data_IF_160123873587
#
_entry.id   IF_160123873587
#
_cell.length_a   1.000
_cell.length_b   1.000
_cell.length_c   1.000
_cell.angle_alpha   90.00
_cell.angle_beta   90.00
_cell.angle_gamma   90.00
#
_symmetry.space_group_name_H-M   'P 1'
#
loop_
_entity.id
_entity.type
_entity.pdbx_description
1 polymer ?
#
# COMPACT_ATOMS: atom_id res chain seq x y z
N UNK A 1 66.36 -2.83 -46.22
CA UNK A 1 65.45 -3.23 -44.71
C UNK A 1 63.96 -4.41 -45.48
N UNK A 2 63.81 -5.21 -45.09
CA UNK A 2 63.15 -6.26 -46.51
C UNK A 2 61.45 -6.09 -45.91
N UNK A 3 60.47 -5.80 -46.43
CA UNK A 3 59.08 -5.63 -46.33
C UNK A 3 58.45 -7.15 -46.12
N UNK A 4 59.13 -7.81 -46.66
CA UNK A 4 58.62 -9.55 -46.23
C UNK A 4 58.67 -9.95 -44.68
N UNK A 5 59.58 -9.21 -44.03
CA UNK A 5 59.63 -9.47 -42.55
C UNK A 5 58.67 -8.66 -41.62
N UNK A 6 57.88 -7.97 -42.16
CA UNK A 6 56.41 -6.91 -41.57
C UNK A 6 55.61 -7.89 -41.65
N UNK A 7 55.16 -8.47 -43.25
CA UNK A 7 54.11 -9.49 -42.92
C UNK A 7 53.96 -10.87 -42.02
N UNK A 8 55.47 -11.14 -42.02
CA UNK A 8 55.73 -12.17 -41.40
C UNK A 8 55.22 -12.15 -39.66
N UNK A 9 55.81 -10.91 -39.53
CA UNK A 9 55.59 -10.66 -37.48
C UNK A 9 53.92 -10.43 -37.91
N UNK A 10 53.36 -9.62 -38.57
CA UNK A 10 51.79 -9.49 -38.06
C UNK A 10 51.16 -10.75 -38.46
N UNK A 11 51.77 -11.69 -39.20
CA UNK A 11 51.02 -13.17 -39.72
C UNK A 11 51.50 -14.08 -38.42
N UNK A 12 52.32 -13.88 -37.71
CA UNK A 12 52.80 -14.56 -36.47
C UNK A 12 52.17 -14.18 -35.36
N UNK A 13 51.26 -12.65 -35.03
CA UNK A 13 50.36 -12.15 -34.66
C UNK A 13 49.37 -12.83 -33.96
N UNK A 14 48.87 -13.05 -35.11
CA UNK A 14 47.47 -13.68 -35.89
C UNK A 14 47.22 -15.46 -35.33
N UNK A 15 48.43 -16.14 -35.45
CA UNK A 15 48.58 -17.41 -35.33
C UNK A 15 48.85 -17.93 -33.50
N UNK A 16 49.62 -17.16 -32.78
CA UNK A 16 49.82 -17.13 -31.13
C UNK A 16 48.39 -16.56 -30.64
N UNK A 17 47.73 -17.63 -30.16
CA UNK A 17 46.52 -17.15 -29.94
C UNK A 17 46.66 -16.95 -28.24
N UNK A 18 46.93 -15.87 -27.66
CA UNK A 18 47.06 -15.15 -26.04
C UNK A 18 46.19 -14.13 -26.59
N UNK A 19 45.49 -13.65 -25.38
CA UNK A 19 44.04 -15.00 -25.20
C UNK A 19 42.62 -14.04 -24.99
N UNK A 20 41.72 -14.60 -26.04
CA UNK A 20 40.38 -13.41 -25.41
C UNK A 20 39.78 -14.19 -24.66
N UNK A 21 40.90 -14.83 -23.48
CA UNK A 21 40.45 -15.27 -22.15
C UNK A 21 40.34 -13.83 -21.02
N UNK A 22 40.81 -13.13 -21.39
CA UNK A 22 40.77 -11.69 -20.78
C UNK A 22 39.77 -11.03 -20.99
N UNK A 23 39.69 -10.81 -22.62
CA UNK A 23 38.17 -9.87 -22.61
C UNK A 23 37.03 -10.52 -22.47
N UNK A 24 37.04 -11.94 -23.03
CA UNK A 24 35.62 -12.60 -21.87
C UNK A 24 35.78 -12.63 -20.33
N UNK A 25 36.28 -12.81 -19.78
CA UNK A 25 36.63 -12.45 -18.31
C UNK A 25 36.13 -10.71 -17.68
N UNK A 26 36.99 -10.01 -18.62
CA UNK A 26 36.47 -8.34 -18.67
C UNK A 26 35.17 -8.10 -18.56
N UNK A 27 34.55 -8.52 -19.41
CA UNK A 27 32.83 -8.55 -20.21
C UNK A 27 31.82 -9.50 -18.93
N UNK A 28 32.70 -10.26 -18.29
CA UNK A 28 31.89 -11.55 -17.58
C UNK A 28 31.76 -10.46 -16.27
N UNK A 29 32.90 -10.11 -15.83
CA UNK A 29 33.15 -9.54 -14.88
C UNK A 29 32.26 -8.08 -14.54
N UNK A 30 31.64 -7.26 -15.70
CA UNK A 30 31.42 -6.50 -15.94
C UNK A 30 29.63 -6.56 -15.72
N UNK A 31 29.13 -7.43 -16.40
CA UNK A 31 27.74 -8.23 -16.25
C UNK A 31 27.28 -8.48 -15.03
N UNK A 32 28.17 -9.40 -14.22
CA UNK A 32 27.84 -9.79 -12.77
C UNK A 32 28.12 -8.10 -11.99
N UNK A 33 28.56 -7.45 -12.43
CA UNK A 33 28.76 -6.49 -11.52
C UNK A 33 27.77 -5.41 -11.63
N UNK A 34 27.41 -5.76 -12.83
CA UNK A 34 25.68 -4.98 -13.50
C UNK A 34 25.10 -5.78 -12.72
N UNK A 35 24.74 -6.83 -12.75
CA UNK A 35 23.41 -7.45 -11.92
C UNK A 35 23.92 -7.45 -10.50
N UNK A 36 25.08 -7.03 -9.85
CA UNK A 36 25.04 -7.28 -8.60
C UNK A 36 24.26 -5.50 -8.33
N UNK A 37 24.91 -4.86 -9.35
CA UNK A 37 24.49 -3.14 -8.94
C UNK A 37 22.42 -3.30 -9.04
N UNK A 38 22.19 -3.97 -9.69
CA UNK A 38 20.83 -4.06 -10.61
C UNK A 38 19.96 -4.60 -8.85
N UNK A 39 20.67 -5.61 -8.72
CA UNK A 39 20.29 -6.48 -7.31
C UNK A 39 20.01 -5.35 -6.28
N UNK A 40 21.26 -4.50 -5.67
CA UNK A 40 21.35 -4.15 -5.10
C UNK A 40 20.65 -2.56 -4.77
N UNK A 41 20.10 -2.17 -6.27
CA UNK A 41 19.17 -1.25 -6.60
C UNK A 41 17.72 -1.11 -6.28
N UNK A 42 16.94 -2.52 -6.49
CA UNK A 42 15.89 -3.51 -6.70
C UNK A 42 15.52 -3.90 -5.05
N UNK A 43 16.93 -4.05 -4.21
CA UNK A 43 16.67 -4.71 -2.62
C UNK A 43 16.35 -3.23 -2.05
N UNK A 44 17.60 -2.04 -2.60
CA UNK A 44 17.27 -1.14 -1.60
C UNK A 44 16.13 -0.44 -1.76
N UNK A 45 15.27 0.15 -3.32
CA UNK A 45 13.94 0.53 -3.28
C UNK A 45 12.84 -0.21 -2.71
N UNK A 46 12.99 -1.91 -2.40
CA UNK A 46 11.97 -2.23 -2.07
C UNK A 46 11.82 -2.18 -0.53
N UNK A 47 13.32 -1.92 0.19
CA UNK A 47 13.17 -1.78 1.69
C UNK A 47 12.58 -0.20 2.00
N UNK A 48 12.95 0.61 1.18
CA UNK A 48 12.47 1.81 1.00
C UNK A 48 11.05 2.07 0.79
N UNK A 49 10.23 1.32 0.29
CA UNK A 49 8.79 1.30 -0.42
C UNK A 49 8.03 0.55 0.65
N UNK A 50 8.38 -0.54 1.88
CA UNK A 50 7.83 -1.19 2.56
C UNK A 50 7.27 -0.31 3.62
N UNK A 51 8.08 0.49 4.27
CA UNK A 51 7.11 1.32 5.63
C UNK A 51 6.20 1.87 5.01
N UNK A 52 5.84 2.64 3.61
CA UNK A 52 4.71 3.07 2.99
C UNK A 52 3.72 1.69 2.78
N UNK A 53 3.87 0.71 1.98
CA UNK A 53 3.10 -0.85 2.08
C UNK A 53 2.32 -0.90 3.04
N UNK A 54 3.30 -1.04 4.10
CA UNK A 54 2.31 -1.55 5.48
C UNK A 54 1.48 -0.65 6.09
N UNK A 55 1.80 1.16 6.10
CA UNK A 55 0.91 1.85 6.47
C UNK A 55 -0.48 1.81 6.02
N UNK A 56 -0.22 1.58 4.48
CA UNK A 56 -1.46 1.79 3.59
C UNK A 56 -2.00 0.45 4.12
N UNK A 57 -1.48 -0.87 4.22
CA UNK A 57 -1.92 -2.13 4.46
C UNK A 57 -2.72 -1.71 5.90
N UNK A 58 -2.35 -1.18 6.94
CA UNK A 58 -2.63 -0.79 8.09
C UNK A 58 -4.71 0.01 7.64
N UNK A 59 -4.27 1.12 7.05
CA UNK A 59 -5.23 2.02 6.50
C UNK A 59 -6.49 1.13 6.19
N UNK A 60 -6.27 0.11 5.32
CA UNK A 60 -6.77 -0.58 4.42
C UNK A 60 -8.15 -1.90 5.32
N UNK A 61 -6.89 -2.30 6.42
CA UNK A 61 -7.72 -3.15 7.94
C UNK A 61 -8.08 -2.23 8.47
N UNK A 62 -7.70 -1.21 8.89
CA UNK A 62 -8.46 0.15 9.75
C UNK A 62 -9.53 0.36 9.25
N UNK A 63 -10.10 0.51 7.84
CA UNK A 63 -10.99 1.25 6.96
C UNK A 63 -12.38 -0.18 7.19
N UNK A 64 -11.79 -1.12 7.13
CA UNK A 64 -12.41 -2.49 7.01
C UNK A 64 -12.79 -2.73 8.80
N UNK A 65 -12.45 -2.69 9.71
CA UNK A 65 -12.95 -2.48 10.63
C UNK A 65 -13.80 -1.60 11.21
N UNK A 66 -13.59 -0.35 10.54
CA UNK A 66 -14.60 0.87 10.55
C UNK A 66 -15.66 0.59 10.52
N UNK A 67 -15.66 0.09 9.41
CA UNK A 67 -16.91 -0.49 8.13
C UNK A 67 -18.10 -1.35 9.18
N UNK A 68 -17.02 -2.32 9.82
CA UNK A 68 -17.81 -3.60 10.37
C UNK A 68 -18.62 -2.89 11.66
N UNK A 69 -17.38 -1.96 12.57
CA UNK A 69 -18.49 -1.39 13.61
C UNK A 69 -19.71 -0.72 13.18
N UNK A 70 -19.73 0.26 12.02
CA UNK A 70 -20.29 1.02 11.66
C UNK A 70 -21.89 0.17 11.77
N UNK A 71 -21.60 -0.89 10.74
CA UNK A 71 -22.29 -1.92 10.08
C UNK A 71 -23.23 -2.45 11.73
N UNK A 72 -22.15 -3.09 12.87
CA UNK A 72 -22.92 -3.30 14.03
C UNK A 72 -23.75 -2.14 14.90
N UNK A 73 -23.54 -0.84 14.86
CA UNK A 73 -23.83 0.45 15.04
C UNK A 73 -25.12 0.18 14.87
N UNK A 74 -25.04 0.41 13.41
CA UNK A 74 -26.87 0.76 12.44
C UNK A 74 -27.70 -0.52 13.36
N UNK A 75 -26.99 -1.89 12.92
CA UNK A 75 -28.06 -2.93 13.56
C UNK A 75 -27.99 -3.37 15.08
N UNK A 76 -27.64 -2.60 15.71
CA UNK A 76 -27.43 -2.16 17.23
C UNK A 76 -28.74 -1.01 17.32
N UNK A 77 -28.91 -0.08 17.05
CA UNK A 77 -30.04 1.03 16.86
C UNK A 77 -31.34 0.77 15.83
N UNK A 78 -31.26 -0.26 15.29
CA UNK A 78 -32.49 -0.15 14.58
C UNK A 78 -33.77 -0.59 15.04
N UNK A 79 -34.90 0.20 14.99
CA UNK A 79 -36.10 -0.05 15.77
C UNK A 79 -35.97 0.66 16.55
N UNK A 80 -34.75 1.44 17.04
CA UNK A 80 -34.88 1.84 18.62
C UNK A 80 -35.19 3.64 18.72
N UNK A 81 -35.91 4.10 19.73
CA UNK A 81 -36.05 5.62 19.39
C UNK A 81 -35.73 6.04 19.59
N UNK A 82 -35.49 7.06 18.72
CA UNK A 82 -34.18 8.28 18.06
C UNK A 82 -34.53 9.75 18.30
N UNK A 83 -34.40 10.19 19.03
CA UNK A 83 -34.32 11.65 19.66
C UNK A 83 -33.82 13.08 18.69
N UNK A 84 -33.02 12.28 17.28
CA UNK A 84 -32.25 13.39 17.06
C UNK A 84 -33.14 13.28 14.85
N UNK A 85 -33.94 14.77 14.82
CA UNK A 85 -35.26 14.56 14.10
C UNK A 85 -34.48 14.54 12.42
N UNK A 86 -33.40 14.79 12.33
CA UNK A 86 -32.89 14.39 10.93
C UNK A 86 -32.84 13.05 10.73
N UNK A 87 -32.61 11.77 11.93
CA UNK A 87 -32.29 10.19 11.90
C UNK A 87 -33.41 9.99 12.30
N UNK A 88 -34.52 10.33 12.67
CA UNK A 88 -35.52 9.29 13.18
C UNK A 88 -36.90 9.16 11.93
N UNK A 89 -37.99 7.99 11.86
CA UNK A 89 -38.77 8.17 11.06
C UNK A 89 -40.10 9.07 11.63
N UNK A 90 -40.68 8.51 10.90
CA UNK A 90 -42.29 8.95 11.02
C UNK A 90 -42.39 8.44 12.47
N UNK A 91 -42.34 7.41 12.67
CA UNK A 91 -42.90 6.38 13.82
C UNK A 91 -41.89 7.10 15.47
N UNK A 92 -41.14 8.29 15.01
CA UNK A 92 -39.66 8.32 16.11
C UNK A 92 -38.75 7.47 15.78
N UNK A 93 -38.95 6.28 15.04
CA UNK A 93 -37.85 5.29 15.64
C UNK A 93 -36.56 6.01 14.62
N UNK A 94 -35.52 4.85 14.69
CA UNK A 94 -34.03 4.67 13.89
C UNK A 94 -34.51 4.17 12.57
N UNK A 95 -34.32 4.25 11.38
CA UNK A 95 -35.45 3.16 10.12
C UNK A 95 -33.87 3.56 9.01
N UNK A 96 -34.43 2.83 8.34
CA UNK A 96 -33.96 3.12 6.64
C UNK A 96 -33.22 4.34 6.06
N UNK A 97 -33.99 5.52 6.68
CA UNK A 97 -33.69 7.04 6.74
C UNK A 97 -32.23 7.43 7.50
N UNK A 98 -32.42 7.24 8.70
CA UNK A 98 -31.10 7.02 9.33
C UNK A 98 -29.67 6.41 8.67
N UNK A 99 -29.99 5.39 8.43
CA UNK A 99 -29.44 4.40 7.98
C UNK A 99 -28.68 4.89 6.90
N UNK A 100 -29.59 5.75 5.85
CA UNK A 100 -28.85 6.11 4.47
C UNK A 100 -28.02 7.25 5.14
N UNK A 101 -28.46 8.07 5.79
CA UNK A 101 -27.64 9.11 6.22
C UNK A 101 -26.44 8.91 6.84
N UNK A 102 -26.74 7.89 7.77
CA UNK A 102 -24.97 7.35 8.91
C UNK A 102 -24.10 6.59 7.44
N UNK A 103 -24.71 6.15 6.66
CA UNK A 103 -23.93 5.11 5.39
C UNK A 103 -23.33 6.63 4.71
N UNK A 104 -24.26 7.41 4.41
CA UNK A 104 -23.28 8.17 3.41
C UNK A 104 -22.01 9.13 3.88
N UNK A 105 -22.48 9.45 5.38
CA UNK A 105 -21.48 10.42 6.43
C UNK A 105 -20.07 9.33 6.31
N UNK A 106 -20.50 8.07 6.49
CA UNK A 106 -18.96 6.90 6.48
C UNK A 106 -18.70 6.97 4.99
N UNK A 107 -19.66 6.72 4.03
CA UNK A 107 -18.51 6.70 2.95
C UNK A 107 -18.04 7.48 2.03
N UNK A 108 -18.75 8.79 2.58
CA UNK A 108 -18.02 10.08 2.00
C UNK A 108 -17.32 10.50 2.92
N UNK A 109 -16.85 9.79 3.65
CA UNK A 109 -15.51 9.99 4.62
C UNK A 109 -14.50 9.10 4.53
N UNK A 110 -14.66 7.80 3.84
CA UNK A 110 -13.91 7.12 3.05
C UNK A 110 -13.40 7.85 2.25
N UNK A 111 -14.10 7.69 1.33
CA UNK A 111 -14.35 8.34 0.06
C UNK A 111 -12.91 9.45 -0.34
N UNK A 112 -13.43 10.66 0.59
CA UNK A 112 -12.40 11.79 0.77
C UNK A 112 -10.75 10.73 1.37
N UNK A 113 -11.23 9.97 2.97
CA UNK A 113 -9.53 9.68 2.57
C UNK A 113 -9.12 9.09 1.41
N UNK A 114 -9.46 8.24 0.91
CA UNK A 114 -8.94 7.66 -0.38
C UNK A 114 -8.19 8.73 -1.22
N UNK A 115 -8.93 9.53 -1.46
CA UNK A 115 -8.78 10.72 -2.39
C UNK A 115 -7.31 11.55 -1.88
N UNK A 116 -7.80 11.76 -0.75
CA UNK A 116 -6.34 12.62 0.10
C UNK A 116 -5.15 11.72 0.09
N UNK A 117 -4.97 10.75 0.53
CA UNK A 117 -3.95 9.45 0.62
C UNK A 117 -3.40 8.79 -0.56
N UNK A 118 -4.11 8.85 -1.66
CA UNK A 118 -3.80 9.19 -3.33
C UNK A 118 -2.78 10.48 -3.29
N UNK A 119 -2.55 10.97 -2.71
CA UNK A 119 -1.92 12.18 -3.12
C UNK A 119 -1.06 12.55 -1.85
N UNK A 120 -0.95 12.10 -1.13
CA UNK A 120 -0.03 11.79 0.40
C UNK A 120 -0.28 10.43 1.06
N UNK A 121 0.62 9.36 0.62
CA UNK A 121 0.05 8.17 1.30
C UNK A 121 1.11 7.91 2.50
N UNK A 122 2.24 9.40 2.69
CA UNK A 122 2.81 8.93 4.36
C UNK A 122 1.47 9.40 5.27
N UNK A 123 0.71 9.92 5.11
CA UNK A 123 -0.51 10.03 6.14
C UNK A 123 -1.53 9.01 6.21
N UNK A 124 -0.94 7.55 5.78
CA UNK A 124 -2.02 6.27 5.90
C UNK A 124 -1.93 6.07 7.11
N UNK A 125 -0.67 5.92 8.08
CA UNK A 125 -0.51 5.59 9.10
C UNK A 125 -1.24 6.80 10.66
N UNK A 126 -1.86 7.67 9.87
CA UNK A 126 -2.39 8.69 11.35
C UNK A 126 -3.88 8.31 10.53
N UNK A 127 -4.31 8.29 9.19
CA UNK A 127 -5.53 7.81 8.93
C UNK A 127 -5.38 6.45 9.68
N UNK A 128 -4.95 5.53 9.88
CA UNK A 128 -5.32 4.21 10.18
C UNK A 128 -5.45 4.03 11.91
N UNK A 129 -4.67 4.77 12.60
CA UNK A 129 -4.94 5.28 13.94
C UNK A 129 -6.17 5.87 14.05
N UNK A 130 -6.50 7.06 13.61
CA UNK A 130 -7.82 7.57 13.52
C UNK A 130 -9.01 6.80 13.65
N UNK A 131 -8.90 5.78 12.37
CA UNK A 131 -10.23 5.05 11.87
C UNK A 131 -10.16 4.08 13.40
N UNK A 132 -9.03 3.27 13.53
CA UNK A 132 -9.48 2.46 14.75
C UNK A 132 -9.81 3.57 16.21
N UNK A 133 -8.88 4.42 16.48
CA UNK A 133 -10.05 5.42 17.30
C UNK A 133 -11.40 5.18 17.60
N UNK A 134 -11.76 5.86 16.35
CA UNK A 134 -13.36 6.27 16.04
C UNK A 134 -14.14 4.28 16.29
N UNK A 135 -13.58 3.82 15.49
CA UNK A 135 -13.81 2.42 15.83
C UNK A 135 -14.14 1.58 16.67
N UNK A 136 -13.04 2.14 17.54
CA UNK A 136 -13.26 1.75 19.19
C UNK A 136 -14.41 2.31 19.99
N UNK A 137 -14.18 3.27 20.10
CA UNK A 137 -15.26 4.08 20.44
C UNK A 137 -17.04 3.86 19.90
N UNK A 138 -16.88 3.93 18.82
CA UNK A 138 -18.42 3.39 17.86
C UNK A 138 -18.94 1.52 17.97
N UNK A 139 -18.00 0.74 18.13
CA UNK A 139 -17.86 -0.44 19.08
C UNK A 139 -18.16 -0.56 20.70
N UNK A 140 -17.62 0.38 21.19
CA UNK A 140 -18.66 0.62 22.53
C UNK A 140 -19.61 1.07 22.68
N UNK A 141 -20.34 1.93 21.85
CA UNK A 141 -21.89 2.30 21.98
C UNK A 141 -22.52 1.16 21.30
N UNK A 142 -21.77 0.39 20.24
CA UNK A 142 -22.94 -0.60 19.57
C UNK A 142 -23.28 -2.02 20.99
N UNK A 143 -21.65 -2.33 21.04
CA UNK A 143 -21.67 -3.27 22.43
C UNK A 143 -22.50 -3.10 23.20
N UNK A 144 -22.75 -1.91 24.13
CA UNK A 144 -23.53 -1.29 24.98
C UNK A 144 -25.43 -1.28 24.64
N UNK A 145 -25.18 -1.17 23.31
CA UNK A 145 -26.68 -0.97 22.81
C UNK A 145 -26.95 -2.70 22.88
N UNK A 146 -26.31 -3.50 22.38
CA UNK A 146 -26.37 -4.85 22.34
C UNK A 146 -26.86 -5.54 23.47
N UNK A 147 -25.98 -4.82 24.45
CA UNK A 147 -26.49 -5.56 25.81
C UNK A 147 -27.74 -4.71 26.42
N UNK A 148 -28.41 -3.50 26.24
CA UNK A 148 -29.30 -3.05 26.43
C UNK A 148 -30.82 -3.78 26.01
N UNK A 149 -30.48 -4.76 24.91
CA UNK A 149 -31.30 -5.23 23.90
C UNK A 149 -31.94 -6.70 24.64
#
# INVERSE_FOLDING_TARGET
MNRKRFALALFLLTLFGLPLRAENAILDSDAARREALLRRFTVRDRVADEPVRRKNRLWKVSLAVLGAVTVADVHSSLGRQEANPLLRSHNGQFSARGVSIKAAIVGTTMGVQYLLLRKNPDAAGAAAYTNFAIAGATGAVAGRNYMLK
#
